data_IF_092943218194
#
_entry.id   IF_092943218194
#
_cell.length_a   1.000
_cell.length_b   1.000
_cell.length_c   1.000
_cell.angle_alpha   90.00
_cell.angle_beta   90.00
_cell.angle_gamma   90.00
#
_symmetry.space_group_name_H-M   'P 1'
#
loop_
_entity.id
_entity.type
_entity.pdbx_description
1 polymer ?
#
# COMPACT_ATOMS: atom_id res chain seq x y z
N UNK A 1 -38.36 -23.62 -22.65
CA UNK A 1 -36.98 -23.80 -21.60
C UNK A 1 -36.54 -22.55 -21.26
N UNK A 2 -36.70 -22.11 -19.94
CA UNK A 2 -35.96 -20.46 -19.93
C UNK A 2 -34.09 -20.55 -19.38
N UNK A 3 -33.58 -20.19 -19.43
CA UNK A 3 -32.11 -20.70 -19.56
C UNK A 3 -32.28 -19.16 -18.11
N UNK A 4 -32.40 -19.77 -16.56
CA UNK A 4 -31.46 -18.80 -15.90
C UNK A 4 -30.14 -18.42 -15.79
N UNK A 5 -29.46 -17.26 -16.14
CA UNK A 5 -28.77 -16.50 -16.43
C UNK A 5 -28.80 -15.88 -14.65
N UNK A 6 -27.81 -16.64 -13.94
CA UNK A 6 -27.57 -16.24 -12.34
C UNK A 6 -26.34 -15.13 -12.44
N UNK A 7 -27.06 -14.02 -12.70
CA UNK A 7 -25.86 -12.44 -12.85
C UNK A 7 -26.52 -12.43 -11.01
N UNK A 8 -25.30 -12.39 -10.75
CA UNK A 8 -25.19 -11.79 -9.04
C UNK A 8 -25.61 -10.04 -9.47
N UNK A 9 -26.60 -9.50 -8.66
CA UNK A 9 -26.68 -8.30 -8.83
C UNK A 9 -25.33 -7.48 -8.32
N UNK A 10 -24.62 -6.39 -9.47
CA UNK A 10 -23.98 -5.91 -8.64
C UNK A 10 -24.08 -4.84 -7.62
N UNK A 11 -23.86 -4.41 -7.17
CA UNK A 11 -24.43 -3.26 -5.91
C UNK A 11 -24.96 -4.29 -4.30
N UNK A 12 -24.68 -4.90 -3.91
CA UNK A 12 -25.04 -5.21 -3.03
C UNK A 12 -23.70 -4.25 -2.07
N UNK A 13 -24.65 -3.44 -0.87
CA UNK A 13 -23.50 -2.70 -0.04
C UNK A 13 -23.10 -4.00 0.75
N UNK A 14 -23.16 -5.30 1.07
CA UNK A 14 -22.57 -6.29 1.83
C UNK A 14 -21.68 -6.66 1.66
N UNK A 15 -21.63 -6.66 -0.37
CA UNK A 15 -20.17 -7.63 -0.78
C UNK A 15 -18.87 -6.28 -0.60
N UNK A 16 -19.45 -5.20 -0.86
CA UNK A 16 -18.29 -4.10 -0.07
C UNK A 16 -17.56 -3.78 1.36
N UNK A 17 -18.78 -4.37 1.75
CA UNK A 17 -18.43 -4.11 3.32
C UNK A 17 -17.79 -5.12 3.51
N UNK A 18 -18.07 -6.63 3.08
CA UNK A 18 -17.03 -7.93 3.41
C UNK A 18 -15.75 -7.83 2.72
N UNK A 19 -15.76 -6.96 1.19
CA UNK A 19 -14.17 -6.79 0.64
C UNK A 19 -13.47 -6.00 1.99
N UNK A 20 -14.30 -4.80 2.19
CA UNK A 20 -13.56 -3.84 3.33
C UNK A 20 -12.82 -4.72 4.34
N UNK A 21 -13.71 -5.75 5.13
CA UNK A 21 -13.44 -6.58 6.22
C UNK A 21 -12.41 -7.38 5.98
N UNK A 22 -12.19 -7.73 4.84
CA UNK A 22 -11.41 -8.93 3.97
C UNK A 22 -9.78 -8.22 3.78
N UNK A 23 -9.70 -7.23 3.00
CA UNK A 23 -8.33 -6.22 3.02
C UNK A 23 -8.36 -5.59 4.50
N UNK A 24 -9.09 -5.58 5.65
CA UNK A 24 -8.55 -4.81 6.68
C UNK A 24 -7.01 -5.80 7.22
N UNK A 25 -7.00 -6.91 7.07
CA UNK A 25 -6.29 -8.03 7.76
C UNK A 25 -4.52 -7.58 6.90
N UNK A 26 -4.79 -6.94 6.14
CA UNK A 26 -3.34 -6.46 5.08
C UNK A 26 -2.57 -5.84 6.33
N UNK A 27 -2.76 -5.14 7.31
CA UNK A 27 -2.20 -4.15 8.14
C UNK A 27 -1.78 -4.85 9.72
N UNK A 28 -2.75 -6.06 9.54
CA UNK A 28 -2.68 -6.81 11.25
C UNK A 28 -1.06 -6.94 11.46
N UNK A 29 0.23 -7.28 10.71
CA UNK A 29 1.60 -7.64 11.41
C UNK A 29 2.62 -6.91 10.53
N UNK A 30 1.94 -5.66 10.92
CA UNK A 30 2.55 -4.33 10.39
C UNK A 30 3.30 -3.52 12.08
N UNK A 31 5.16 -3.98 11.81
CA UNK A 31 5.17 -3.32 13.25
C UNK A 31 5.18 -2.02 13.45
N UNK A 32 5.35 -1.50 14.81
CA UNK A 32 5.29 -0.18 14.89
C UNK A 32 7.12 0.24 14.47
N UNK A 33 7.69 1.62 14.35
CA UNK A 33 6.77 2.91 14.18
C UNK A 33 5.40 2.72 13.23
N UNK A 34 5.58 1.66 11.87
CA UNK A 34 4.71 2.36 11.07
C UNK A 34 3.40 2.36 10.99
N UNK A 35 2.91 3.91 10.42
CA UNK A 35 1.39 3.79 10.94
C UNK A 35 0.92 3.31 9.01
N UNK A 36 -0.49 2.90 9.30
CA UNK A 36 -1.36 2.66 7.87
C UNK A 36 -2.82 3.69 7.62
N UNK A 37 -2.92 3.73 6.44
CA UNK A 37 -4.19 4.10 6.28
C UNK A 37 -4.99 2.92 5.33
N UNK A 38 -5.64 2.61 5.45
CA UNK A 38 -7.01 1.78 4.67
C UNK A 38 -8.21 2.50 4.22
N UNK A 39 -8.41 3.35 2.89
CA UNK A 39 -9.26 3.94 2.58
C UNK A 39 -9.77 3.50 0.79
N UNK A 40 -10.83 2.99 1.02
CA UNK A 40 -11.39 1.57 -0.28
C UNK A 40 -10.65 0.70 -0.42
N UNK A 41 -10.46 0.58 -2.04
CA UNK A 41 -8.95 0.02 -2.34
C UNK A 41 -7.52 0.47 -2.28
N UNK A 42 -7.05 1.54 -1.72
CA UNK A 42 -6.33 1.93 -1.60
C UNK A 42 -5.55 1.75 -0.11
N UNK A 43 -4.11 1.21 -0.14
CA UNK A 43 -3.21 0.83 1.32
C UNK A 43 -2.14 2.01 1.64
N UNK A 44 -2.11 3.07 2.08
CA UNK A 44 -0.97 3.64 2.37
C UNK A 44 -0.69 3.05 3.84
N UNK A 45 0.98 3.21 3.88
CA UNK A 45 2.15 3.53 4.68
C UNK A 45 2.67 4.23 4.74
N UNK A 46 3.00 5.15 6.13
CA UNK A 46 3.95 6.01 6.48
C UNK A 46 4.46 5.94 7.75
N UNK A 47 5.72 6.67 7.49
CA UNK A 47 6.77 6.12 8.87
C UNK A 47 7.31 7.05 9.56
N UNK A 48 7.53 8.10 10.39
CA UNK A 48 8.03 9.11 10.36
C UNK A 48 9.51 8.80 11.24
N UNK A 49 10.99 8.94 10.88
CA UNK A 49 12.23 8.42 11.24
C UNK A 49 13.14 9.12 11.04
N UNK A 50 14.17 9.62 11.66
CA UNK A 50 15.36 10.19 11.39
C UNK A 50 16.89 10.09 10.76
N UNK A 51 17.04 8.79 10.41
CA UNK A 51 17.78 7.80 9.71
C UNK A 51 17.33 7.45 8.28
N UNK A 52 17.59 7.73 7.29
CA UNK A 52 16.72 7.29 5.83
C UNK A 52 17.28 5.30 5.97
N UNK A 53 18.44 5.10 6.15
CA UNK A 53 18.46 3.68 6.06
C UNK A 53 17.36 2.86 7.07
N UNK A 54 17.62 3.16 8.59
CA UNK A 54 16.96 2.84 9.54
C UNK A 54 14.96 2.72 8.74
N UNK A 55 14.66 3.96 8.31
CA UNK A 55 13.29 4.23 7.45
C UNK A 55 13.38 3.07 6.30
N UNK A 56 13.87 2.85 5.69
CA UNK A 56 14.16 1.84 4.77
C UNK A 56 14.07 0.73 5.42
N UNK A 57 14.83 0.12 5.72
CA UNK A 57 14.82 -0.65 6.19
C UNK A 57 13.65 -1.39 6.81
N UNK A 58 13.18 -0.45 7.78
CA UNK A 58 11.46 -1.14 8.18
C UNK A 58 10.47 -0.64 7.13
N UNK A 59 10.88 0.29 6.19
CA UNK A 59 9.63 0.37 4.82
C UNK A 59 10.07 -1.24 4.46
N UNK A 60 11.30 -1.37 4.05
CA UNK A 60 11.20 -2.90 3.33
C UNK A 60 10.52 -4.46 4.31
N UNK A 61 10.71 -4.39 5.47
CA UNK A 61 9.91 -5.02 6.28
C UNK A 61 8.30 -5.43 6.44
N UNK A 62 7.81 -4.15 6.22
CA UNK A 62 6.54 -3.84 6.38
C UNK A 62 5.70 -4.47 4.47
N UNK A 63 6.85 -4.31 3.64
CA UNK A 63 7.00 -4.90 2.23
C UNK A 63 6.76 -6.12 2.10
N UNK A 64 7.57 -6.84 2.80
CA UNK A 64 7.71 -8.71 3.20
C UNK A 64 6.67 -8.75 4.01
N UNK A 65 5.92 -8.13 4.40
CA UNK A 65 4.73 -8.80 5.83
C UNK A 65 3.45 -8.97 4.60
N UNK A 66 3.30 -7.71 3.49
CA UNK A 66 2.01 -7.41 2.85
C UNK A 66 2.51 -8.36 1.66
N UNK A 67 3.87 -8.65 1.15
CA UNK A 67 3.82 -10.13 0.37
C UNK A 67 3.23 -11.20 1.12
N UNK A 68 3.55 -11.46 2.02
CA UNK A 68 4.06 -12.47 2.35
C UNK A 68 1.89 -12.89 2.59
N UNK A 69 1.31 -11.55 3.07
CA UNK A 69 -0.13 -11.90 3.18
C UNK A 69 -0.99 -12.09 1.84
N UNK A 70 -0.30 -11.33 0.62
CA UNK A 70 -0.58 -11.56 -0.54
C UNK A 70 -0.94 -13.17 -0.75
N UNK A 71 0.37 -13.88 -0.60
CA UNK A 71 0.46 -15.17 -0.67
C UNK A 71 -0.03 -16.10 0.24
N UNK A 72 -0.77 -15.55 1.38
CA UNK A 72 -1.54 -16.34 2.21
C UNK A 72 -2.77 -15.95 1.72
N UNK A 73 -3.53 -14.98 1.27
CA UNK A 73 -4.80 -14.58 0.96
C UNK A 73 -5.33 -14.99 -0.54
N UNK A 74 -3.97 -14.83 -1.75
CA UNK A 74 -4.26 -14.47 -2.81
C UNK A 74 -4.90 -13.25 -3.11
N UNK A 75 -5.25 -12.03 -2.48
CA UNK A 75 -5.42 -10.95 -2.74
C UNK A 75 -4.41 -10.45 -3.85
N UNK A 76 -4.55 -9.95 -4.51
CA UNK A 76 -3.77 -9.06 -5.75
C UNK A 76 -3.84 -7.62 -5.72
N UNK A 77 -2.85 -6.54 -5.37
CA UNK A 77 -2.89 -5.45 -6.15
C UNK A 77 -1.77 -5.09 -7.33
N UNK A 78 -2.08 -3.66 -7.82
CA UNK A 78 -0.86 -3.19 -9.06
C UNK A 78 0.27 -3.04 -8.67
N UNK A 79 0.97 -4.07 -8.81
CA UNK A 79 2.56 -3.76 -8.52
C UNK A 79 3.20 -2.34 -8.76
N UNK A 80 2.85 -1.99 -10.39
CA UNK A 80 3.12 -0.98 -11.07
C UNK A 80 2.37 0.38 -10.82
N UNK A 81 1.51 0.05 -9.94
CA UNK A 81 0.45 1.79 -9.46
C UNK A 81 1.44 2.23 -7.65
N UNK A 82 2.29 1.42 -7.23
CA UNK A 82 2.87 1.40 -5.92
C UNK A 82 4.03 2.69 -6.13
N UNK A 83 3.87 3.83 -5.15
CA UNK A 83 4.64 5.18 -5.74
C UNK A 83 5.48 4.97 -3.83
N UNK A 84 6.82 5.11 -3.86
CA UNK A 84 7.02 5.83 -2.77
C UNK A 84 7.59 7.60 -3.00
N UNK A 85 6.58 8.34 -1.91
CA UNK A 85 7.20 9.51 -1.83
C UNK A 85 8.30 9.91 0.02
N UNK A 86 9.36 10.28 -0.30
CA UNK A 86 10.01 10.86 1.45
C UNK A 86 10.00 12.60 1.25
N UNK A 87 9.54 12.90 2.48
CA UNK A 87 9.04 14.24 3.07
C UNK A 87 10.97 14.44 3.89
N UNK A 88 11.75 14.83 2.86
CA UNK A 88 12.41 15.43 3.71
C UNK A 88 13.84 16.42 2.66
N UNK A 89 14.51 17.01 3.88
CA UNK A 89 15.39 18.02 2.75
C UNK A 89 16.69 17.17 2.35
N UNK A 90 17.27 15.86 2.88
CA UNK A 90 17.97 15.19 2.33
C UNK A 90 17.56 13.90 1.12
N UNK A 91 18.57 14.12 0.00
CA UNK A 91 17.74 13.02 -0.76
C UNK A 91 17.93 11.42 -0.37
N UNK A 92 17.59 10.67 -0.58
CA UNK A 92 17.57 8.90 0.03
C UNK A 92 19.00 8.75 -1.53
N UNK A 93 19.34 7.70 -0.85
CA UNK A 93 20.79 7.21 -1.81
C UNK A 93 19.73 6.28 -2.47
N UNK A 94 20.17 6.40 -4.29
CA UNK A 94 19.67 5.26 -4.88
C UNK A 94 19.29 3.67 -4.69
N UNK A 95 20.49 2.95 -3.69
CA UNK A 95 20.67 2.18 -3.09
C UNK A 95 19.47 1.98 -1.75
N UNK A 96 18.92 2.37 -1.39
CA UNK A 96 18.28 2.62 -0.33
C UNK A 96 16.38 2.05 -0.86
N UNK A 97 16.56 1.66 -2.26
CA UNK A 97 14.78 2.02 -2.55
C UNK A 97 14.17 0.85 -2.08
N UNK A 98 13.33 0.87 -1.31
CA UNK A 98 12.40 -0.08 -1.07
C UNK A 98 11.70 -1.06 -2.28
N UNK A 99 11.90 -2.30 -2.53
CA UNK A 99 10.80 -3.57 -3.46
C UNK A 99 9.61 -4.12 -2.98
N UNK A 100 9.07 -4.26 -4.06
CA UNK A 100 7.66 -4.75 -3.63
C UNK A 100 7.73 -6.08 -5.01
N UNK A 101 7.92 -7.33 -4.16
CA UNK A 101 7.92 -8.27 -5.53
C UNK A 101 9.19 -8.32 -6.29
N UNK A 102 10.40 -7.91 -5.75
CA UNK A 102 11.79 -7.93 -5.88
C UNK A 102 11.35 -6.08 -7.15
N UNK A 103 10.31 -5.41 -7.45
CA UNK A 103 10.49 -4.25 -8.25
C UNK A 103 10.66 -3.41 -7.42
N UNK A 104 11.79 -2.37 -7.68
CA UNK A 104 11.80 -1.16 -7.23
C UNK A 104 10.63 0.05 -7.21
N UNK A 105 10.18 -0.05 -6.02
CA UNK A 105 9.35 1.20 -5.75
C UNK A 105 10.21 2.91 -5.92
N UNK A 106 10.00 3.12 -6.85
CA UNK A 106 10.60 4.84 -7.05
C UNK A 106 9.83 5.60 -6.29
N UNK A 107 11.21 6.38 -5.95
CA UNK A 107 10.77 8.02 -5.19
C UNK A 107 9.98 8.51 -6.12
N UNK A 108 8.78 9.23 -6.29
CA UNK A 108 8.32 9.99 -6.47
C UNK A 108 8.07 11.28 -5.98
N UNK A 109 8.78 12.89 -6.55
CA UNK A 109 8.39 14.19 -5.87
C UNK A 109 6.79 14.15 -5.84
N UNK A 110 5.88 13.77 -5.87
CA UNK A 110 4.62 14.01 -5.84
C UNK A 110 3.73 12.63 -5.68
N UNK A 111 2.71 12.39 -5.32
CA UNK A 111 2.07 11.49 -5.09
C UNK A 111 0.41 12.01 -4.98
N UNK A 112 -0.64 10.96 -5.79
CA UNK A 112 -1.99 11.77 -5.46
C UNK A 112 -2.61 10.84 -4.33
N UNK A 113 -3.23 11.39 -3.44
CA UNK A 113 -3.72 10.56 -2.33
C UNK A 113 -5.08 11.56 -1.83
N UNK A 114 -6.51 10.61 -2.00
CA UNK A 114 -7.74 11.02 -1.74
C UNK A 114 -7.84 11.99 -2.55
N UNK A 115 -7.23 11.94 -3.33
CA UNK A 115 -7.94 13.24 -4.64
C UNK A 115 -7.01 14.23 -4.55
N UNK A 116 -5.89 14.38 -3.32
CA UNK A 116 -4.79 15.89 -3.30
C UNK A 116 -3.78 15.22 -3.82
N UNK A 117 -3.17 15.97 -4.34
CA UNK A 117 -1.73 15.97 -4.56
C UNK A 117 -1.13 16.47 -3.61
N UNK A 118 0.00 15.60 -3.20
CA UNK A 118 1.11 15.65 -2.16
C UNK A 118 2.34 16.00 -2.70
N UNK A 119 3.35 16.84 -2.54
CA UNK A 119 4.69 17.33 -2.84
C UNK A 119 5.48 16.96 -1.71
N UNK A 120 6.78 16.26 -2.23
CA UNK A 120 8.25 16.08 -0.87
C UNK A 120 8.40 17.49 -0.35
N UNK A 121 7.88 18.24 -0.93
CA UNK A 121 8.51 19.93 -0.65
C UNK A 121 7.28 20.25 0.72
N UNK A 122 6.63 19.42 1.25
CA UNK A 122 5.95 19.58 2.42
C UNK A 122 6.59 19.91 3.26
N UNK A 123 7.82 20.30 3.67
CA UNK A 123 8.99 20.01 5.10
C UNK A 123 8.94 21.01 5.20
#
# INVERSE_FOLDING_TARGET
>A
MPNRHKVAPQGSILSTTLFVISINDIVKDLLTPIKNLLFTDDVTLYIKENNIATMTTMVQKALKNIENWWHKTGFTFSIQKNKCIIFSKKQPPDTQTPTLFNTNLAYVNEIKYLGMIVDSKLT
#
